data_IF_970267680944
#
_entry.id   IF_970267680944
#
_cell.length_a   1.000
_cell.length_b   1.000
_cell.length_c   1.000
_cell.angle_alpha   90.00
_cell.angle_beta   90.00
_cell.angle_gamma   90.00
#
_symmetry.space_group_name_H-M   'P 1'
#
loop_
_entity.id
_entity.type
_entity.pdbx_description
1 polymer ?
#
# COMPACT_ATOMS: atom_id res chain seq x y z
N UNK A 1 -14.63 -4.37 13.21
CA UNK A 1 -13.97 -4.39 12.46
C UNK A 1 -12.16 -4.85 12.82
N UNK A 2 -11.99 -6.11 12.52
CA UNK A 2 -10.69 -6.32 12.69
C UNK A 2 -10.19 -5.20 11.78
N UNK A 3 -8.45 -4.39 12.68
CA UNK A 3 -7.66 -3.44 11.39
C UNK A 3 -6.81 -4.63 11.29
N UNK A 4 -6.84 -4.78 9.75
CA UNK A 4 -5.93 -5.90 8.96
C UNK A 4 -4.52 -5.49 9.21
N UNK A 5 -3.67 -5.97 9.99
CA UNK A 5 -2.24 -6.19 10.63
C UNK A 5 -1.67 -6.66 9.78
N UNK A 6 -0.59 -6.43 8.71
CA UNK A 6 0.16 -7.10 7.53
C UNK A 6 1.76 -7.06 8.99
N UNK A 7 2.12 -7.98 8.59
CA UNK A 7 3.79 -7.90 8.74
C UNK A 7 4.91 -7.19 7.92
N UNK A 8 6.09 -6.73 8.50
CA UNK A 8 6.92 -6.05 7.44
C UNK A 8 7.90 -7.23 7.32
N UNK A 9 8.04 -8.55 8.12
CA UNK A 9 8.87 -9.47 8.36
C UNK A 9 8.64 -10.32 7.32
N UNK A 10 7.26 -11.15 7.15
CA UNK A 10 6.67 -11.63 6.30
C UNK A 10 5.62 -11.64 5.15
N UNK A 11 5.14 -9.93 4.77
CA UNK A 11 4.37 -9.98 4.31
C UNK A 11 5.19 -8.97 2.90
N UNK A 12 5.09 -9.17 1.37
CA UNK A 12 4.94 -8.42 0.57
C UNK A 12 3.68 -8.53 -0.33
N UNK A 13 3.61 -7.31 -0.61
CA UNK A 13 2.53 -6.57 -1.56
C UNK A 13 2.82 -6.69 -3.26
N UNK A 14 1.82 -7.51 -3.71
CA UNK A 14 2.04 -7.18 -5.54
C UNK A 14 0.80 -6.85 -6.20
N UNK A 15 0.69 -5.75 -7.04
CA UNK A 15 -0.23 -5.42 -7.38
C UNK A 15 0.21 -5.40 -9.08
N UNK A 16 -1.03 -5.60 -10.18
CA UNK A 16 -1.00 -5.49 -11.40
C UNK A 16 -2.63 -5.20 -11.85
N UNK A 17 -2.54 -4.23 -13.25
CA UNK A 17 -3.75 -4.21 -13.56
C UNK A 17 -4.17 -4.58 -14.97
N UNK A 18 -5.23 -4.82 -15.32
CA UNK A 18 -5.90 -5.17 -16.85
C UNK A 18 -6.79 -4.67 -17.35
N UNK A 19 -6.89 -4.27 -18.43
CA UNK A 19 -8.41 -3.64 -19.45
C UNK A 19 -9.40 -4.36 -19.50
N UNK A 20 -9.99 -3.87 -19.31
CA UNK A 20 -11.34 -4.37 -19.41
C UNK A 20 -11.99 -4.11 -20.98
N UNK A 21 -13.21 -5.05 -21.40
CA UNK A 21 -14.13 -4.47 -22.14
C UNK A 21 -14.71 -3.13 -22.12
N UNK A 22 -14.35 -2.69 -23.02
CA UNK A 22 -15.13 -1.24 -22.96
C UNK A 22 -16.75 -1.32 -22.89
N UNK A 23 -17.47 -0.10 -22.55
CA UNK A 23 -18.76 0.15 -21.78
C UNK A 23 -19.42 -1.24 -20.73
N UNK A 24 -18.46 -1.41 -19.89
CA UNK A 24 -18.98 -2.05 -18.70
C UNK A 24 -18.60 -1.33 -17.39
N UNK A 25 -19.74 -1.42 -16.18
CA UNK A 25 -19.92 -0.44 -15.26
C UNK A 25 -19.50 -1.41 -14.04
N UNK A 26 -18.06 -2.34 -14.43
CA UNK A 26 -17.63 -3.43 -13.92
C UNK A 26 -16.50 -3.11 -12.83
N UNK A 27 -15.88 -1.64 -12.73
CA UNK A 27 -14.54 -1.11 -12.51
C UNK A 27 -14.55 0.64 -11.88
N UNK A 28 -13.91 0.60 -10.89
CA UNK A 28 -14.24 2.31 -10.53
C UNK A 28 -13.49 2.74 -11.17
N UNK A 29 -12.69 2.84 -12.15
CA UNK A 29 -11.56 3.39 -13.37
C UNK A 29 -11.43 2.97 -14.56
N UNK A 30 -11.62 3.64 -15.38
CA UNK A 30 -11.68 3.77 -16.67
C UNK A 30 -11.85 2.44 -17.83
N UNK A 31 -12.29 1.47 -17.52
CA UNK A 31 -12.11 0.26 -18.10
C UNK A 31 -10.91 -0.46 -17.67
N UNK A 32 -10.20 -0.61 -16.62
CA UNK A 32 -8.94 -0.77 -15.89
C UNK A 32 -10.00 -1.73 -14.58
N UNK A 33 -9.01 -2.96 -14.69
CA UNK A 33 -9.52 -3.55 -13.24
C UNK A 33 -8.06 -3.77 -12.66
N UNK A 34 -7.76 -3.83 -11.02
CA UNK A 34 -6.83 -4.07 -10.49
C UNK A 34 -7.09 -5.44 -9.37
N UNK A 35 -5.73 -5.90 -9.08
CA UNK A 35 -5.98 -6.49 -8.83
C UNK A 35 -4.39 -7.04 -7.65
N UNK A 36 -4.62 -6.70 -6.39
CA UNK A 36 -2.93 -6.99 -5.83
C UNK A 36 -3.42 -8.04 -4.77
N UNK A 37 -1.89 -8.89 -4.56
CA UNK A 37 -1.86 -9.86 -3.65
C UNK A 37 -1.00 -9.49 -2.46
N UNK A 38 -1.60 -9.81 -1.40
CA UNK A 38 -0.53 -9.56 0.46
C UNK A 38 -0.21 -11.37 0.63
N UNK A 39 1.14 -11.50 -0.03
CA UNK A 39 1.80 -12.35 0.03
C UNK A 39 2.72 -13.08 0.96
N UNK A 40 2.64 -14.05 1.86
CA UNK A 40 3.51 -14.40 2.94
C UNK A 40 4.70 -14.49 2.20
N UNK A 41 5.73 -14.32 2.34
CA UNK A 41 7.06 -14.67 1.23
C UNK A 41 7.87 -16.05 2.05
N UNK A 42 7.44 -16.47 3.33
CA UNK A 42 8.06 -17.30 4.08
C UNK A 42 7.24 -19.02 3.97
N UNK A 43 6.21 -18.48 2.76
CA UNK A 43 5.20 -19.94 2.94
C UNK A 43 4.27 -19.80 1.41
N UNK A 44 4.85 -18.44 0.85
CA UNK A 44 3.83 -18.78 -0.67
C UNK A 44 2.58 -18.37 -0.17
N UNK A 45 2.05 -18.47 0.94
CA UNK A 45 0.43 -18.16 0.50
C UNK A 45 -0.05 -16.78 0.74
N UNK A 46 -1.12 -16.73 -0.48
CA UNK A 46 -1.95 -15.34 -0.47
C UNK A 46 -2.70 -15.33 0.53
N UNK A 47 -2.09 -14.33 1.78
CA UNK A 47 -2.93 -14.32 2.64
C UNK A 47 -3.93 -12.96 2.58
N UNK A 48 -3.91 -12.28 1.91
CA UNK A 48 -4.85 -11.42 1.34
C UNK A 48 -4.68 -10.69 -0.13
N UNK A 49 -5.98 -10.27 -0.36
CA UNK A 49 -6.36 -9.77 -1.47
C UNK A 49 -6.68 -8.17 -1.75
N UNK A 50 -6.22 -7.06 -2.52
CA UNK A 50 -6.82 -6.30 -2.91
C UNK A 50 -7.23 -6.29 -4.04
N UNK A 51 -8.64 -5.44 -4.65
CA UNK A 51 -9.33 -5.23 -5.87
C UNK A 51 -10.41 -4.37 -6.00
N UNK A 52 -10.13 -3.50 -7.31
CA UNK A 52 -11.09 -2.47 -7.53
C UNK A 52 -12.24 -2.64 -8.80
N UNK A 53 -12.65 -4.28 -8.43
CA UNK A 53 -14.01 -4.43 -8.96
C UNK A 53 -14.98 -3.53 -7.96
N UNK A 54 -16.30 -3.09 -8.73
CA UNK A 54 -17.03 -2.02 -8.25
C UNK A 54 -17.80 -2.47 -6.80
N UNK A 55 -18.14 -3.32 -6.72
CA UNK A 55 -19.13 -4.25 -5.89
C UNK A 55 -18.50 -5.19 -4.97
N UNK A 56 -19.31 -5.12 -3.66
CA UNK A 56 -18.12 -5.84 -2.80
C UNK A 56 -18.47 -7.15 -2.64
N UNK A 57 -19.71 -7.41 -3.42
CA UNK A 57 -19.95 -9.21 -3.53
C UNK A 57 -18.45 -9.34 -4.30
N UNK A 58 -18.28 -8.77 -5.31
CA UNK A 58 -17.55 -9.51 -6.44
C UNK A 58 -16.01 -9.90 -5.84
N UNK A 59 -15.35 -8.69 -5.04
CA UNK A 59 -14.40 -8.44 -4.52
C UNK A 59 -14.67 -9.94 -3.33
N UNK A 60 -15.60 -10.48 -2.59
CA UNK A 60 -15.49 -10.94 -1.29
C UNK A 60 -15.68 -12.51 -1.93
N UNK A 61 -16.50 -12.48 -3.22
CA UNK A 61 -16.02 -13.70 -4.00
C UNK A 61 -14.89 -14.17 -4.33
N UNK A 62 -13.86 -13.28 -5.57
CA UNK A 62 -12.27 -13.69 -5.77
C UNK A 62 -11.79 -13.59 -4.81
N UNK A 63 -11.95 -13.12 -3.28
CA UNK A 63 -11.09 -13.06 -2.10
C UNK A 63 -11.37 -14.75 -1.81
N UNK A 64 -12.94 -14.67 -1.89
CA UNK A 64 -12.89 -16.80 -1.16
C UNK A 64 -12.16 -17.69 -2.12
N UNK A 65 -12.24 -17.37 -3.31
CA UNK A 65 -11.16 -18.35 -4.44
C UNK A 65 -9.56 -17.93 -3.82
N UNK A 66 -9.43 -16.90 -4.15
CA UNK A 66 -7.49 -16.66 -4.21
C UNK A 66 -7.07 -16.70 -2.27
N UNK A 67 -7.72 -16.63 -1.67
CA UNK A 67 -6.76 -16.23 -0.45
C UNK A 67 -6.65 -18.04 0.38
N UNK A 68 -5.63 -18.09 0.77
CA UNK A 68 -5.25 -19.64 0.96
C UNK A 68 -4.47 -19.99 0.20
N UNK A 69 -4.21 -19.73 -1.46
CA UNK A 69 -3.64 -20.47 -2.12
C UNK A 69 -2.55 -20.27 -2.09
N UNK A 70 -1.35 -21.47 -1.69
CA UNK A 70 -0.02 -21.36 -2.21
C UNK A 70 0.22 -20.99 -3.87
N UNK A 71 1.21 -20.20 -3.57
CA UNK A 71 1.82 -19.93 -5.74
C UNK A 71 3.14 -20.48 -5.45
N UNK A 72 3.83 -21.11 -4.42
CA UNK A 72 5.08 -21.67 -4.19
C UNK A 72 4.57 -22.78 -5.23
N UNK A 73 3.83 -23.75 -4.01
CA UNK A 73 3.30 -25.24 -4.09
C UNK A 73 2.94 -25.79 -5.47
N UNK A 74 2.21 -24.84 -6.03
CA UNK A 74 1.59 -24.95 -7.45
C UNK A 74 1.09 -23.73 -8.64
N UNK A 75 1.80 -23.34 -8.92
CA UNK A 75 2.03 -22.05 -9.41
C UNK A 75 1.27 -21.21 -9.44
N UNK A 76 -0.06 -20.35 -10.91
CA UNK A 76 -1.10 -20.38 -10.93
C UNK A 76 -2.07 -20.12 -11.98
N UNK A 77 -1.74 -21.84 -12.35
CA UNK A 77 -2.64 -22.24 -13.14
C UNK A 77 -3.46 -22.94 -12.62
N UNK A 78 -3.65 -24.17 -11.79
CA UNK A 78 -4.87 -23.93 -10.93
C UNK A 78 -5.80 -22.93 -10.20
N UNK A 79 -4.96 -22.14 -9.76
CA UNK A 79 -6.04 -21.04 -9.71
C UNK A 79 -6.30 -20.29 -10.54
N UNK A 80 -5.89 -19.70 -11.48
CA UNK A 80 -6.28 -19.32 -12.92
C UNK A 80 -7.53 -20.31 -13.13
N UNK A 81 -7.63 -21.60 -13.58
CA UNK A 81 -8.60 -22.68 -14.01
C UNK A 81 -9.79 -22.52 -13.41
N UNK A 82 -9.55 -22.26 -11.45
CA UNK A 82 -10.64 -21.78 -10.75
C UNK A 82 -11.58 -20.60 -10.65
N UNK A 83 -10.99 -19.60 -11.47
CA UNK A 83 -11.17 -17.76 -11.63
C UNK A 83 -12.36 -18.62 -12.90
N UNK A 84 -11.72 -18.90 -13.90
CA UNK A 84 -12.67 -19.41 -15.07
C UNK A 84 -14.14 -20.61 -14.70
N UNK A 85 -13.73 -20.97 -14.17
CA UNK A 85 -14.49 -21.99 -13.75
C UNK A 85 -16.07 -21.38 -12.86
N UNK A 86 -15.46 -20.52 -11.92
CA UNK A 86 -16.72 -20.06 -10.94
C UNK A 86 -16.60 -18.67 -11.04
N UNK A 87 -15.77 -17.83 -11.83
CA UNK A 87 -16.03 -16.30 -11.29
C UNK A 87 -16.57 -15.64 -13.06
N UNK A 88 -17.73 -15.81 -13.75
CA UNK A 88 -18.25 -15.08 -14.51
C UNK A 88 -18.62 -13.99 -15.15
N UNK A 89 -17.53 -12.94 -14.68
CA UNK A 89 -17.56 -11.18 -14.72
C UNK A 89 -16.99 -11.11 -15.79
N UNK A 90 -17.60 -9.89 -16.61
CA UNK A 90 -17.00 -9.65 -17.62
C UNK A 90 -15.36 -9.13 -17.73
N UNK A 91 -15.10 -8.96 -15.90
CA UNK A 91 -13.27 -8.60 -15.76
C UNK A 91 -12.69 -10.28 -15.79
N UNK A 92 -13.46 -11.03 -16.12
CA UNK A 92 -12.76 -12.19 -15.74
C UNK A 92 -11.25 -12.75 -16.36
N UNK A 93 -11.13 -12.33 -17.52
CA UNK A 93 -10.14 -12.57 -18.05
C UNK A 93 -9.11 -11.38 -18.13
N UNK A 94 -9.31 -10.27 -17.82
CA UNK A 94 -7.98 -9.56 -16.93
C UNK A 94 -8.05 -9.78 -15.71
N UNK A 95 -8.93 -10.39 -14.70
CA UNK A 95 -8.66 -11.03 -13.59
C UNK A 95 -7.46 -12.27 -13.86
N UNK A 96 -7.47 -12.70 -14.58
CA UNK A 96 -6.58 -14.03 -15.23
C UNK A 96 -5.34 -13.52 -15.30
N UNK A 97 -4.93 -11.99 -16.49
CA UNK A 97 -4.38 -11.91 -16.72
C UNK A 97 -3.22 -11.00 -15.54
N UNK A 98 -3.99 -10.71 -14.81
CA UNK A 98 -3.44 -10.20 -13.37
C UNK A 98 -2.83 -10.60 -12.78
N UNK A 99 -3.56 -12.53 -12.36
CA UNK A 99 -2.83 -13.30 -11.39
C UNK A 99 -1.55 -13.72 -11.51
N UNK A 100 -1.64 -13.35 -13.28
CA UNK A 100 -0.03 -14.17 -13.83
C UNK A 100 1.06 -13.16 -13.88
N UNK A 101 0.83 -11.85 -13.76
CA UNK A 101 1.57 -10.60 -13.94
C UNK A 101 2.25 -10.25 -12.11
N UNK A 102 0.88 -10.74 -11.52
CA UNK A 102 1.43 -10.80 -9.95
C UNK A 102 2.12 -11.72 -9.46
N UNK A 103 2.02 -13.09 -10.06
CA UNK A 103 3.07 -14.08 -10.07
C UNK A 103 4.35 -14.15 -10.57
N UNK A 104 4.46 -13.80 -11.73
CA UNK A 104 5.95 -13.08 -12.52
C UNK A 104 6.32 -12.38 -11.59
N UNK A 105 5.73 -11.02 -10.73
CA UNK A 105 6.48 -10.34 -9.82
C UNK A 105 7.07 -10.96 -8.52
N UNK A 106 6.30 -11.55 -8.10
CA UNK A 106 6.50 -12.69 -7.15
C UNK A 106 7.99 -13.12 -7.13
N UNK A 107 7.97 -13.48 -8.39
CA UNK A 107 9.19 -14.65 -8.74
C UNK A 107 10.34 -13.90 -8.74
N UNK A 108 9.74 -12.86 -9.54
CA UNK A 108 11.08 -11.79 -10.00
C UNK A 108 11.98 -11.53 -8.22
N UNK A 109 10.67 -11.03 -7.85
CA UNK A 109 11.22 -10.36 -6.28
C UNK A 109 11.87 -11.49 -5.46
N UNK A 110 11.16 -13.03 -5.42
CA UNK A 110 12.19 -13.86 -4.39
C UNK A 110 13.35 -13.86 -4.77
N UNK A 111 13.79 -13.70 -6.11
CA UNK A 111 15.14 -13.95 -6.51
C UNK A 111 16.11 -12.68 -5.99
N UNK A 112 15.71 -11.26 -6.36
CA UNK A 112 16.30 -9.95 -5.47
C UNK A 112 16.12 -9.25 -4.08
N UNK A 113 14.35 -9.23 -4.22
CA UNK A 113 14.05 -8.64 -3.15
C UNK A 113 14.10 -9.86 -1.76
N UNK A 114 13.96 -10.68 -1.59
CA UNK A 114 14.48 -11.50 -0.51
C UNK A 114 15.28 -11.58 0.03
N UNK A 115 16.80 -10.93 -0.36
CA UNK A 115 18.10 -10.86 0.01
C UNK A 115 17.74 -9.39 0.44
N UNK A 116 17.28 -8.37 -0.51
CA UNK A 116 17.11 -7.41 0.33
C UNK A 116 16.63 -7.07 2.10
N UNK A 117 15.23 -7.92 2.07
CA UNK A 117 14.37 -7.96 2.70
C UNK A 117 15.56 -8.25 3.90
N UNK A 118 16.00 -9.37 3.86
CA UNK A 118 16.77 -9.57 5.42
C UNK A 118 17.82 -8.46 5.92
N UNK A 119 18.47 -7.88 4.54
CA UNK A 119 19.38 -6.31 5.05
C UNK A 119 18.56 -5.15 5.65
N UNK A 120 17.12 -5.16 5.50
CA UNK A 120 16.25 -4.28 5.99
C UNK A 120 16.10 -4.42 7.81
N UNK A 121 16.63 -2.96 8.07
CA UNK A 121 15.79 -3.03 9.67
C UNK A 121 14.72 -2.80 9.41
N UNK A 122 13.69 -4.04 9.91
CA UNK A 122 12.14 -4.01 9.93
C UNK A 122 11.81 -3.77 11.73
N UNK A 123 12.23 -2.83 12.21
CA UNK A 123 11.46 -2.51 13.32
C UNK A 123 10.06 -2.42 12.83
N UNK A 124 9.25 -3.26 13.78
CA UNK A 124 7.43 -2.49 13.41
C UNK A 124 7.31 -1.72 14.37
N UNK A 125 6.48 -0.86 13.35
CA UNK A 125 6.72 1.11 14.26
C UNK A 125 5.13 1.04 14.08
N UNK A 126 4.13 -0.13 13.44
CA UNK A 126 2.72 -0.24 13.39
C UNK A 126 2.54 -1.50 13.93
N UNK A 127 1.78 -1.55 15.17
CA UNK A 127 1.37 -2.92 15.53
C UNK A 127 -0.30 -3.09 15.15
N UNK A 128 -0.86 -2.25 14.65
CA UNK A 128 -2.19 -1.66 14.40
C UNK A 128 -3.26 -2.03 14.81
N UNK A 129 -2.61 -1.23 16.39
CA UNK A 129 -3.43 -0.61 17.64
C UNK A 129 -3.46 0.67 16.82
N UNK A 130 -4.30 1.07 16.07
CA UNK A 130 -4.59 2.41 15.78
C UNK A 130 -4.36 3.64 17.57
N UNK A 131 -3.22 3.78 17.92
CA UNK A 131 -2.31 4.63 19.01
C UNK A 131 -3.15 5.83 18.97
N UNK A 132 -4.09 6.15 19.71
CA UNK A 132 -4.34 7.43 19.79
C UNK A 132 -5.93 7.83 20.52
N UNK A 133 -6.20 9.27 20.91
CA UNK A 133 -7.26 9.56 20.93
C UNK A 133 -8.74 10.08 20.02
N UNK A 134 -9.36 9.35 19.83
CA UNK A 134 -10.62 9.33 19.17
C UNK A 134 -11.92 9.42 19.50
N UNK A 135 -12.51 10.98 18.95
CA UNK A 135 -13.73 11.11 19.03
C UNK A 135 -15.27 10.07 19.06
N UNK A 136 -16.30 11.08 19.64
CA UNK A 136 -17.65 9.70 19.24
C UNK A 136 -17.73 9.78 18.52
N UNK A 137 -17.55 9.96 16.68
CA UNK A 137 -17.64 9.35 15.70
C UNK A 137 -16.45 8.58 15.03
N UNK A 138 -15.34 7.98 16.04
CA UNK A 138 -14.71 7.63 15.88
C UNK A 138 -13.47 8.16 15.08
N UNK A 139 -13.17 9.22 14.68
CA UNK A 139 -12.47 9.77 14.08
C UNK A 139 -10.86 10.32 14.72
N UNK A 140 -9.69 10.07 14.51
CA UNK A 140 -8.29 9.96 15.44
C UNK A 140 -8.60 11.44 15.68
N UNK A 141 -8.09 11.71 17.23
CA UNK A 141 -7.91 13.21 17.14
C UNK A 141 -6.38 13.31 17.52
N UNK A 142 -5.65 14.75 16.78
CA UNK A 142 -4.48 14.39 16.97
C UNK A 142 -3.86 15.72 17.80
N UNK A 143 -2.72 15.71 18.64
CA UNK A 143 -2.03 16.75 19.52
C UNK A 143 -1.97 17.79 18.65
N UNK A 144 -1.90 18.48 19.40
CA UNK A 144 -1.07 19.91 19.24
C UNK A 144 0.33 19.81 18.84
N UNK A 145 0.82 18.67 18.99
CA UNK A 145 2.27 18.23 18.48
C UNK A 145 2.37 17.71 17.71
N UNK A 146 1.13 17.49 16.53
CA UNK A 146 1.32 16.91 15.49
C UNK A 146 1.14 17.93 14.38
N UNK A 147 2.10 18.18 13.31
CA UNK A 147 1.67 18.53 11.57
C UNK A 147 1.40 17.51 10.29
N UNK A 148 0.63 18.41 9.56
CA UNK A 148 0.04 17.37 8.72
C UNK A 148 1.11 17.98 6.81
N UNK A 149 1.65 17.15 6.56
CA UNK A 149 2.22 17.40 5.15
C UNK A 149 1.09 16.13 4.21
N UNK A 150 1.46 17.07 2.95
CA UNK A 150 0.67 15.88 1.74
C UNK A 150 1.75 16.66 0.64
N UNK A 151 1.67 15.98 -0.57
CA UNK A 151 2.76 16.05 -1.62
C UNK A 151 1.55 14.81 -2.50
N UNK A 152 1.96 14.82 -4.34
CA UNK A 152 1.03 14.16 -4.99
C UNK A 152 2.37 13.86 -5.92
N UNK A 153 2.39 12.69 -6.80
CA UNK A 153 3.05 12.32 -8.10
C UNK A 153 2.11 11.72 -9.03
N UNK A 154 2.77 12.27 -10.22
CA UNK A 154 2.46 11.03 -11.71
C UNK A 154 2.43 10.08 -11.90
N UNK A 155 1.64 8.99 -11.97
CA UNK A 155 1.67 7.62 -12.40
C UNK A 155 1.27 7.60 -13.50
N UNK A 156 1.89 6.82 -14.22
CA UNK A 156 2.13 6.33 -15.72
C UNK A 156 0.18 6.54 -15.89
N UNK A 157 -0.13 6.92 -17.15
CA UNK A 157 -1.57 6.84 -17.69
C UNK A 157 -1.59 5.53 -18.03
N UNK A 158 -3.03 4.96 -17.49
CA UNK A 158 -3.20 3.77 -17.68
C UNK A 158 -3.54 2.69 -16.99
N UNK A 159 -3.13 3.60 -15.42
CA UNK A 159 -2.92 2.69 -14.26
C UNK A 159 -3.84 3.02 -13.04
N UNK A 160 -4.83 2.47 -12.46
CA UNK A 160 -5.82 2.54 -11.30
C UNK A 160 -5.29 2.68 -10.09
N UNK A 161 -4.74 3.59 -9.44
CA UNK A 161 -4.03 2.96 -8.04
C UNK A 161 -5.05 4.57 -7.35
N UNK A 162 -4.97 5.31 -7.89
CA UNK A 162 -5.61 6.73 -8.26
C UNK A 162 -6.67 7.19 -8.25
N UNK A 163 -7.85 8.01 -7.58
CA UNK A 163 -9.06 8.95 -7.90
C UNK A 163 -8.48 9.71 -9.11
N UNK A 164 -7.52 10.60 -9.11
CA UNK A 164 -7.40 11.75 -9.87
C UNK A 164 -6.38 11.86 -10.77
N UNK A 165 -6.62 11.94 -12.14
CA UNK A 165 -6.14 12.48 -13.53
C UNK A 165 -4.53 11.70 -13.23
N UNK A 166 -4.23 10.02 -13.37
CA UNK A 166 -3.03 9.73 -13.28
C UNK A 166 -1.79 10.82 -11.81
N UNK A 167 -2.60 10.85 -11.03
CA UNK A 167 -1.45 11.57 -9.84
C UNK A 167 -2.20 10.63 -8.56
N UNK A 168 -1.09 9.99 -7.68
CA UNK A 168 -1.89 10.04 -6.27
C UNK A 168 -0.95 11.05 -5.05
N UNK A 169 -1.22 10.25 -3.92
CA UNK A 169 -1.04 11.54 -3.46
C UNK A 169 -0.87 10.78 -1.49
N UNK A 170 0.02 11.11 -1.38
CA UNK A 170 -0.26 10.50 0.74
C UNK A 170 0.35 11.68 1.26
N UNK A 171 -0.54 11.80 2.23
CA UNK A 171 -0.45 12.74 3.51
C UNK A 171 0.30 12.24 4.12
N UNK A 172 0.99 13.13 5.68
CA UNK A 172 1.54 12.08 6.59
C UNK A 172 1.15 12.87 7.68
N UNK A 173 0.52 12.93 8.95
CA UNK A 173 0.61 13.45 10.29
C UNK A 173 1.82 12.71 10.89
N UNK A 174 2.39 14.03 11.55
CA UNK A 174 3.35 13.91 11.88
C UNK A 174 3.64 14.39 13.41
N UNK A 175 4.22 13.63 14.50
CA UNK A 175 4.54 13.91 15.53
C UNK A 175 5.62 15.12 15.52
N UNK A 176 5.99 16.46 15.69
CA UNK A 176 6.61 17.34 15.11
C UNK A 176 8.39 17.05 16.01
N UNK A 177 7.82 16.54 17.74
CA UNK A 177 8.79 16.06 18.93
C UNK A 177 9.80 15.07 18.53
N UNK A 178 8.77 14.13 18.00
CA UNK A 178 9.61 12.60 17.83
C UNK A 178 10.08 12.44 16.33
N UNK A 179 9.80 13.70 15.32
CA UNK A 179 9.40 13.46 13.88
C UNK A 179 9.47 12.36 13.22
N UNK A 180 8.25 11.21 14.32
CA UNK A 180 8.02 10.26 13.86
C UNK A 180 6.25 10.33 13.14
N UNK A 181 6.23 9.68 11.99
CA UNK A 181 4.84 9.47 11.03
C UNK A 181 3.94 9.07 12.16
N UNK A 182 2.97 9.74 12.71
CA UNK A 182 1.73 8.95 13.46
C UNK A 182 0.27 8.30 12.68
N UNK A 183 0.57 8.94 11.64
CA UNK A 183 -0.46 8.61 10.55
C UNK A 183 -0.24 8.88 9.25
N UNK A 184 -1.05 8.39 8.25
CA UNK A 184 -1.00 8.45 6.47
C UNK A 184 -1.78 8.48 6.01
N UNK A 185 -2.49 9.18 5.05
CA UNK A 185 -3.77 8.90 4.08
C UNK A 185 -3.00 9.09 3.03
N UNK A 186 -3.71 7.93 1.89
CA UNK A 186 -3.26 7.49 0.54
C UNK A 186 -4.76 7.88 -0.49
N UNK A 187 -4.62 8.31 -1.92
CA UNK A 187 -5.52 8.53 -2.61
C UNK A 187 -5.76 7.10 -3.24
N UNK A 188 -5.15 6.11 -2.55
CA UNK A 188 -5.85 4.48 -3.44
C UNK A 188 -7.05 4.22 -3.37
N UNK A 189 -7.48 3.17 -4.36
CA UNK A 189 -8.90 2.45 -4.18
C UNK A 189 -9.35 1.98 -3.24
N UNK A 190 -7.88 0.78 -2.82
CA UNK A 190 -8.92 -0.41 -1.85
C UNK A 190 -7.77 -0.63 -0.35
N UNK A 191 -9.31 -1.14 0.43
CA UNK A 191 -8.58 -0.58 1.91
C UNK A 191 -7.47 -1.34 2.12
N UNK A 192 -7.02 -2.19 1.58
CA UNK A 192 -5.81 -3.36 1.72
C UNK A 192 -4.83 -2.21 0.94
N UNK A 193 -4.61 -1.99 0.30
CA UNK A 193 -3.62 -1.34 -0.48
C UNK A 193 -2.96 0.11 0.36
N UNK A 194 -4.30 0.59 1.42
CA UNK A 194 -4.05 1.54 1.79
C UNK A 194 -3.82 1.08 3.13
N UNK A 195 -3.96 -0.03 3.83
CA UNK A 195 -3.28 -0.77 5.55
C UNK A 195 -2.32 -1.20 4.95
N UNK A 196 -1.54 -1.53 4.01
CA UNK A 196 -0.24 -2.23 3.84
C UNK A 196 0.76 -1.03 3.36
N UNK A 197 -0.01 0.37 2.72
CA UNK A 197 1.00 1.88 3.13
C UNK A 197 0.66 2.10 4.29
N UNK A 198 0.26 2.48 4.89
CA UNK A 198 -0.02 2.48 6.56
C UNK A 198 1.13 1.92 7.49
N UNK A 199 1.31 0.38 7.18
CA UNK A 199 1.77 -0.18 7.37
C UNK A 199 3.73 0.22 7.39
N UNK A 200 3.64 0.00 6.06
CA UNK A 200 4.88 0.93 5.65
C UNK A 200 5.48 1.86 6.46
N UNK A 201 5.03 3.26 6.80
CA UNK A 201 5.25 4.51 6.68
C UNK A 201 5.11 4.88 8.41
N UNK A 202 4.39 4.28 8.88
CA UNK A 202 3.83 5.00 9.73
C UNK A 202 4.77 4.15 10.98
N UNK A 203 5.36 5.11 12.05
CA UNK A 203 6.17 4.83 13.10
C UNK A 203 7.55 5.28 12.54
N UNK A 204 7.71 5.48 11.14
CA UNK A 204 9.26 5.60 10.60
C UNK A 204 9.65 7.40 11.17
N UNK A 205 10.76 7.65 11.39
CA UNK A 205 11.09 8.75 11.60
C UNK A 205 11.29 9.78 10.20
N UNK A 206 11.43 11.16 10.23
CA UNK A 206 11.72 11.98 9.22
C UNK A 206 12.75 12.90 9.43
N UNK A 207 13.77 12.49 10.46
CA UNK A 207 14.79 13.72 11.23
C UNK A 207 15.71 13.83 10.52
N UNK A 208 16.38 12.45 9.87
CA UNK A 208 17.57 12.75 8.88
C UNK A 208 17.14 11.88 7.52
N UNK A 209 18.76 11.96 6.49
CA UNK A 209 18.28 11.32 5.22
C UNK A 209 18.63 10.26 5.47
N UNK A 210 19.06 9.42 6.13
CA UNK A 210 19.17 7.82 6.57
C UNK A 210 18.19 7.42 6.90
N UNK A 211 17.03 7.75 7.56
CA UNK A 211 15.64 7.11 8.10
C UNK A 211 15.08 7.24 6.71
N UNK A 212 15.34 8.35 5.58
CA UNK A 212 14.26 9.22 4.68
C UNK A 212 14.87 7.30 3.66
N UNK A 213 15.94 7.51 3.69
CA UNK A 213 16.45 6.21 2.58
C UNK A 213 16.09 5.18 3.07
N UNK A 214 15.83 4.68 4.21
CA UNK A 214 15.68 3.17 4.40
C UNK A 214 14.30 3.25 4.59
N UNK A 215 13.04 3.92 4.78
CA UNK A 215 11.82 4.70 4.27
C UNK A 215 11.56 3.81 3.07
N UNK A 216 12.65 4.72 1.83
CA UNK A 216 12.34 4.26 0.38
C UNK A 216 12.72 2.77 0.40
N UNK A 217 13.76 2.29 1.05
CA UNK A 217 14.38 1.28 0.43
C UNK A 217 13.06 -0.26 0.94
N UNK A 218 12.43 0.29 2.32
CA UNK A 218 11.07 -0.49 2.58
C UNK A 218 10.45 -0.51 1.62
N UNK A 219 9.90 0.39 0.95
CA UNK A 219 8.36 1.01 0.13
C UNK A 219 9.02 -0.09 -1.27
N UNK A 220 10.44 0.08 -1.50
CA UNK A 220 10.62 -0.76 -2.61
C UNK A 220 10.71 -1.54 -2.76
N UNK A 221 11.25 -2.12 -2.03
CA UNK A 221 10.95 -3.90 -1.69
C UNK A 221 9.83 -4.30 -1.03
N UNK A 222 8.82 -3.96 -0.51
CA UNK A 222 7.79 -4.63 0.04
C UNK A 222 6.66 -3.90 -0.90
N UNK A 223 6.42 -3.12 -1.56
CA UNK A 223 5.80 -2.81 -2.15
C UNK A 223 5.92 -2.81 -3.94
N UNK A 224 5.34 -3.93 -4.34
CA UNK A 224 5.37 -4.33 -5.98
C UNK A 224 4.27 -3.96 -7.00
N UNK A 225 4.24 -2.66 -7.59
CA UNK A 225 3.10 -2.48 -8.36
C UNK A 225 4.15 -1.07 -9.35
N UNK A 226 3.10 -0.72 -10.08
CA UNK A 226 3.27 0.02 -10.64
C UNK A 226 3.56 1.45 -10.41
N UNK A 227 2.58 1.75 -9.43
CA UNK A 227 2.65 3.28 -8.67
C UNK A 227 3.99 3.50 -7.61
N UNK A 228 4.48 2.39 -7.79
CA UNK A 228 5.81 2.17 -6.40
C UNK A 228 7.09 3.52 -6.78
N UNK A 229 7.25 3.96 -8.22
CA UNK A 229 8.15 5.09 -8.53
C UNK A 229 7.29 6.44 -7.78
N UNK A 230 6.30 6.41 -8.14
CA UNK A 230 5.01 7.34 -7.52
C UNK A 230 5.30 7.54 -6.16
N UNK A 231 5.03 6.59 -5.55
CA UNK A 231 5.43 6.44 -3.83
C UNK A 231 6.71 7.07 -3.43
N UNK A 232 7.73 6.71 -4.23
CA UNK A 232 9.05 6.94 -3.70
C UNK A 232 9.54 8.51 -3.88
N UNK A 233 8.95 9.15 -4.82
CA UNK A 233 8.87 10.78 -5.19
C UNK A 233 7.76 11.36 -4.48
N UNK A 234 6.68 11.00 -3.58
CA UNK A 234 5.95 11.96 -3.17
C UNK A 234 6.59 11.33 -1.34
N UNK A 235 7.20 10.50 -0.93
CA UNK A 235 8.01 10.37 -0.02
C UNK A 235 9.14 10.72 0.24
N UNK A 236 9.77 10.90 -0.81
CA UNK A 236 11.19 12.44 -1.16
C UNK A 236 10.71 13.40 -0.42
N UNK A 237 9.22 13.97 -1.11
CA UNK A 237 8.69 15.37 -1.66
C UNK A 237 8.00 15.53 -0.11
N UNK A 238 7.44 14.76 0.70
CA UNK A 238 6.89 14.95 1.97
C UNK A 238 8.44 15.21 2.64
N UNK A 239 9.38 14.35 2.83
CA UNK A 239 10.47 14.87 3.51
C UNK A 239 11.15 15.87 3.92
N UNK A 240 11.08 16.40 2.63
CA UNK A 240 11.56 17.65 2.05
C UNK A 240 10.47 19.19 2.92
N UNK A 241 9.63 18.50 3.12
CA UNK A 241 8.41 19.73 3.09
C UNK A 241 8.77 20.06 4.26
N UNK A 242 8.85 18.68 5.30
CA UNK A 242 8.64 18.41 6.81
C UNK A 242 9.61 19.14 7.50
N UNK A 243 10.75 18.93 6.89
CA UNK A 243 12.29 19.47 7.21
C UNK A 243 12.47 21.12 6.61
N UNK A 244 11.87 21.92 5.61
CA UNK A 244 11.69 23.12 5.46
C UNK A 244 10.63 23.60 6.59
N UNK A 245 9.53 23.08 6.91
CA UNK A 245 8.09 23.40 7.56
C UNK A 245 9.12 23.26 9.42
N UNK A 246 9.99 22.22 9.54
CA UNK A 246 10.37 22.35 10.65
C UNK A 246 11.89 23.43 11.31
N UNK A 247 12.68 23.51 10.30
CA UNK A 247 13.55 25.26 10.35
C UNK A 247 12.86 26.47 10.48
N UNK A 248 11.54 26.52 9.84
CA UNK A 248 10.31 27.75 10.17
C UNK A 248 10.23 27.94 11.31
N UNK A 249 9.76 26.80 11.76
CA UNK A 249 8.88 26.95 13.25
C UNK A 249 9.50 26.10 14.44
N UNK A 250 11.00 26.56 14.52
CA UNK A 250 11.90 26.28 15.59
C UNK A 250 11.27 26.63 16.83
N UNK A 251 11.38 28.04 16.58
CA UNK A 251 11.13 28.78 17.93
C UNK A 251 9.69 28.63 18.51
N UNK A 252 8.57 28.50 17.56
CA UNK A 252 6.92 27.85 18.47
C UNK A 252 7.11 26.84 18.89
N UNK A 253 7.96 25.66 18.67
CA UNK A 253 8.37 24.23 18.61
C UNK A 253 9.21 24.46 20.30
N UNK A 254 9.64 25.29 20.35
CA UNK A 254 10.48 25.46 21.64
C UNK A 254 9.94 25.29 22.83
N UNK A 255 8.51 26.73 22.69
CA UNK A 255 7.67 26.78 23.88
C UNK A 255 6.58 25.87 23.78
N UNK A 256 6.58 24.65 22.93
CA UNK A 256 5.30 24.15 23.45
C UNK A 256 6.51 22.47 24.12
N UNK A 257 8.06 22.39 24.32
CA UNK A 257 8.42 21.78 25.47
C UNK A 257 8.93 22.21 26.76
N UNK A 258 8.71 23.36 27.09
CA UNK A 258 8.64 23.10 28.72
C UNK A 258 6.70 23.41 29.16
#
# INVERSE_FOLDING_TARGET
>A
MKLMNYDLKKHVYFISYSKIPSNIAAAVYEGYVGLGFIVNHQTGVIEDISCTLLTKVARNFLRSIIVGYNIDENDVGPLIERIQLLFHGHSQKAICVIIRDNYNKYNEWKQVGKKKLLDLVLEPCYNGVEKGEFDIEGMKIYSEKSVYIISYARIPHNISLAFYEGHTGIGFVIDYITDEIIDCCFTFITKEAKAFGKMLLIGCKLDNKNNLDELLNRVDTLFNGPSKKALCIILKANFYKYQEWKKENKSNTALLNN
#
